data_IF_873099964421
#
_entry.id   IF_873099964421
#
_cell.length_a   1.000
_cell.length_b   1.000
_cell.length_c   1.000
_cell.angle_alpha   90.00
_cell.angle_beta   90.00
_cell.angle_gamma   90.00
#
_symmetry.space_group_name_H-M   'P 1'
#
loop_
_entity.id
_entity.type
_entity.pdbx_description
1 polymer ?
#
# COMPACT_ATOMS: atom_id res chain seq x y z
N UNK A 1 26.78 4.46 47.34
CA UNK A 1 26.23 4.04 46.37
C UNK A 1 26.14 5.11 45.54
N UNK A 2 26.97 6.00 44.70
CA UNK A 2 26.37 7.33 44.09
C UNK A 2 26.61 6.93 42.92
N UNK A 3 25.94 7.23 41.45
CA UNK A 3 24.68 7.97 41.69
C UNK A 3 25.06 8.66 40.62
N UNK A 4 25.55 8.36 39.03
CA UNK A 4 25.92 9.28 37.96
C UNK A 4 24.61 9.97 37.27
N UNK A 5 23.84 11.02 38.09
CA UNK A 5 22.84 11.80 38.13
C UNK A 5 24.00 13.00 36.93
N UNK A 6 24.10 13.19 35.89
CA UNK A 6 25.08 14.68 35.15
C UNK A 6 25.49 13.33 33.61
N UNK A 7 25.73 12.64 33.41
CA UNK A 7 26.12 12.04 31.96
C UNK A 7 24.71 12.70 30.87
N UNK A 8 25.82 13.87 30.20
CA UNK A 8 25.12 14.53 29.10
C UNK A 8 25.58 13.35 27.67
N UNK A 9 24.13 12.52 27.70
CA UNK A 9 24.51 11.59 26.35
C UNK A 9 24.17 12.32 24.68
N UNK A 10 25.27 12.62 24.36
CA UNK A 10 25.04 13.53 23.20
C UNK A 10 24.75 12.51 21.95
N UNK A 11 23.58 12.39 20.89
CA UNK A 11 23.02 11.56 19.50
C UNK A 11 24.21 11.89 18.90
N UNK A 12 25.10 10.65 18.78
CA UNK A 12 26.53 11.03 18.07
C UNK A 12 26.02 11.23 16.32
N UNK A 13 25.17 9.72 16.23
CA UNK A 13 24.47 9.39 14.33
C UNK A 13 22.76 9.06 14.97
N UNK A 14 22.55 9.98 14.03
CA UNK A 14 21.22 9.72 13.69
C UNK A 14 21.04 9.17 11.76
N UNK A 15 21.44 7.49 12.03
CA UNK A 15 21.04 7.06 10.54
C UNK A 15 19.38 6.83 10.20
N UNK A 16 19.19 7.94 9.88
CA UNK A 16 18.16 7.52 8.67
C UNK A 16 17.77 6.92 7.93
N UNK A 17 17.62 5.77 7.82
CA UNK A 17 17.65 5.23 6.42
C UNK A 17 16.50 5.20 6.20
N UNK A 18 16.42 5.52 4.72
CA UNK A 18 15.38 5.33 3.79
C UNK A 18 14.90 4.02 3.91
N UNK A 19 13.58 3.35 4.60
CA UNK A 19 12.54 2.03 4.28
C UNK A 19 12.07 2.58 3.14
N UNK A 20 12.60 2.47 2.31
CA UNK A 20 11.67 2.17 0.66
C UNK A 20 10.74 0.94 1.12
N UNK A 21 10.02 1.11 1.58
CA UNK A 21 9.01 -0.04 1.96
C UNK A 21 8.55 -0.35 0.16
N UNK A 22 8.52 -1.49 -0.91
CA UNK A 22 8.11 -1.15 -1.66
C UNK A 22 6.59 -1.96 -1.35
N UNK A 23 5.62 -1.17 -1.98
CA UNK A 23 4.16 -1.65 -2.45
C UNK A 23 4.19 -3.13 -2.99
N UNK A 24 3.67 -4.33 -2.55
CA UNK A 24 3.25 -5.86 -3.29
C UNK A 24 2.13 -5.31 -3.83
N UNK A 25 2.10 -5.70 -5.20
CA UNK A 25 1.16 -6.01 -6.25
C UNK A 25 -0.57 -6.18 -5.17
N UNK A 26 -1.27 -5.43 -5.01
CA UNK A 26 -2.51 -5.58 -4.80
C UNK A 26 -3.14 -7.03 -5.31
N UNK A 27 -3.69 -8.02 -4.44
CA UNK A 27 -4.05 -9.10 -4.06
C UNK A 27 -5.59 -8.92 -4.91
N UNK A 28 -6.57 -9.47 -4.97
CA UNK A 28 -8.13 -9.70 -5.08
C UNK A 28 -8.75 -9.13 -3.31
N UNK A 29 -8.33 -9.68 -2.18
CA UNK A 29 -8.24 -9.98 -1.28
C UNK A 29 -7.97 -8.64 -0.55
N UNK A 30 -6.32 -8.42 -1.04
CA UNK A 30 -5.58 -7.10 0.18
C UNK A 30 -6.79 -5.80 -0.51
N UNK A 31 -7.05 -5.53 -2.10
CA UNK A 31 -7.87 -5.12 -2.48
C UNK A 31 -9.00 -4.39 -1.84
N UNK A 32 -9.87 -6.17 -2.20
CA UNK A 32 -11.22 -5.73 -1.13
C UNK A 32 -11.37 -5.13 0.30
N UNK A 33 -10.58 -5.82 0.99
CA UNK A 33 -10.12 -5.32 2.35
C UNK A 33 -9.79 -3.53 2.22
N UNK A 34 -8.92 -3.06 1.54
CA UNK A 34 -8.76 -2.17 1.57
C UNK A 34 -10.07 -1.10 1.19
N UNK A 35 -10.47 -1.77 0.50
CA UNK A 35 -11.61 -1.08 -0.29
C UNK A 35 -12.83 -0.70 0.80
N UNK A 36 -12.82 -1.56 1.56
CA UNK A 36 -14.13 -2.02 2.37
C UNK A 36 -13.06 -1.13 4.02
N UNK A 37 -12.30 -1.06 4.21
CA UNK A 37 -11.67 -0.35 5.31
C UNK A 37 -11.68 1.60 5.02
N UNK A 38 -11.17 1.76 3.80
CA UNK A 38 -10.84 3.40 3.11
C UNK A 38 -12.13 4.07 3.14
N UNK A 39 -13.02 3.69 1.97
CA UNK A 39 -14.16 3.65 1.30
C UNK A 39 -15.22 2.98 1.62
N UNK A 40 -15.39 2.08 2.43
CA UNK A 40 -16.34 1.53 3.06
C UNK A 40 -17.27 0.95 1.91
N UNK A 41 -16.30 0.09 0.99
CA UNK A 41 -16.83 -0.08 0.06
C UNK A 41 -17.26 -1.96 -0.19
N UNK A 42 -18.74 -2.83 -0.13
CA UNK A 42 -18.30 -4.18 0.09
C UNK A 42 -17.85 -4.72 -0.81
N UNK A 43 -17.26 -5.65 -1.50
CA UNK A 43 -16.53 -6.62 -1.97
C UNK A 43 -17.38 -6.71 -3.45
N UNK A 44 -18.63 -6.86 -3.55
CA UNK A 44 -19.45 -6.35 -4.75
C UNK A 44 -18.89 -5.24 -5.36
N UNK A 45 -19.15 -4.07 -4.96
CA UNK A 45 -19.24 -2.31 -5.31
C UNK A 45 -17.55 -2.77 -5.87
N UNK A 46 -16.69 -3.11 -4.87
CA UNK A 46 -15.34 -2.73 -5.34
C UNK A 46 -14.46 -3.64 -6.90
N UNK A 47 -15.27 -5.03 -7.19
CA UNK A 47 -14.92 -5.56 -8.09
C UNK A 47 -15.97 -5.42 -8.82
N UNK A 48 -17.02 -4.30 -9.03
CA UNK A 48 -17.44 -3.97 -10.39
C UNK A 48 -16.67 -2.92 -10.59
N UNK A 49 -16.70 -1.77 -9.88
CA UNK A 49 -15.82 -0.80 -10.10
C UNK A 49 -14.36 -0.94 -11.24
N UNK A 50 -13.65 -2.10 -10.20
CA UNK A 50 -12.21 -2.67 -10.87
C UNK A 50 -12.63 -3.73 -12.53
N UNK A 51 -13.53 -4.29 -12.49
CA UNK A 51 -13.90 -4.73 -13.83
C UNK A 51 -14.16 -3.71 -14.77
N UNK A 52 -15.19 -2.90 -14.66
CA UNK A 52 -15.88 -1.69 -15.73
C UNK A 52 -14.11 -1.12 -15.93
N UNK A 53 -13.04 -0.90 -14.62
CA UNK A 53 -11.51 -0.19 -15.16
C UNK A 53 -10.89 -0.91 -16.17
N UNK A 54 -10.77 -2.13 -15.57
CA UNK A 54 -10.12 -3.30 -16.34
C UNK A 54 -10.86 -3.49 -17.77
N UNK A 55 -12.34 -3.32 -18.38
CA UNK A 55 -12.86 -3.58 -19.18
C UNK A 55 -12.64 -1.92 -20.27
N UNK A 56 -12.82 -0.64 -19.48
CA UNK A 56 -12.01 0.58 -20.04
C UNK A 56 -10.74 1.11 -20.36
N UNK A 57 -10.29 0.49 -19.34
CA UNK A 57 -8.78 0.45 -19.49
C UNK A 57 -7.93 -0.64 -20.07
N UNK A 58 -8.23 -1.75 -20.53
CA UNK A 58 -7.86 -2.10 -21.56
C UNK A 58 -8.56 -1.77 -22.66
N UNK A 59 -8.51 -1.12 -23.44
CA UNK A 59 -9.61 -0.11 -24.16
C UNK A 59 -8.69 -0.86 -26.08
N UNK A 60 -9.40 -1.25 -26.96
CA UNK A 60 -9.39 -2.36 -27.48
C UNK A 60 -8.26 -1.74 -28.78
N UNK A 61 -7.02 -2.44 -28.58
CA UNK A 61 -5.89 -2.47 -30.07
C UNK A 61 -5.48 -3.89 -29.32
N UNK A 62 -6.05 -4.66 -29.20
CA UNK A 62 -5.26 -6.18 -29.35
C UNK A 62 -6.31 -6.91 -28.80
N UNK A 63 -7.38 -7.10 -29.65
CA UNK A 63 -7.80 -8.24 -30.09
C UNK A 63 -7.76 -9.12 -31.05
N UNK A 64 -7.20 -10.35 -30.82
CA UNK A 64 -6.90 -10.86 -32.11
C UNK A 64 -8.10 -11.76 -32.62
N UNK A 65 -8.26 -11.13 -34.06
CA UNK A 65 -9.33 -11.39 -34.86
C UNK A 65 -9.20 -12.89 -35.19
N UNK A 66 -10.10 -13.76 -35.09
CA UNK A 66 -10.49 -15.11 -35.58
C UNK A 66 -9.36 -15.44 -35.95
#
# INVERSE_FOLDING_TARGET
MEGLVGATYTVSDITKSPSTRNPSPFTTSTLQQEANSKLGMSSKATMTSAQKLYQEGASPTCVPTA
#
